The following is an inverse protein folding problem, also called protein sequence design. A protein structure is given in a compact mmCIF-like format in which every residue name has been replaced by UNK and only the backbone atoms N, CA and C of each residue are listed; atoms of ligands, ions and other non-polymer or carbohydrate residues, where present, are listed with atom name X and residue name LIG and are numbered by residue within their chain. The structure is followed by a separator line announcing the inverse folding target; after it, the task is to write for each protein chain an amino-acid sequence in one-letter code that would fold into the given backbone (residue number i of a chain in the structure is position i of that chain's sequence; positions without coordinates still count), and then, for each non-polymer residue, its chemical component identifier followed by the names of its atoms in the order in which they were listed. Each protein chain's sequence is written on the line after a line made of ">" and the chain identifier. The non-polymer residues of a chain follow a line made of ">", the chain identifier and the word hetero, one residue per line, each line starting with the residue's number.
data_IF_075909150418
#
_entry.id   IF_075909150418
#
_cell.length_a   1.000
_cell.length_b   1.000
_cell.length_c   1.000
_cell.angle_alpha   90.00
_cell.angle_beta   90.00
_cell.angle_gamma   90.00
#
_symmetry.space_group_name_H-M   'P 1'
#
loop_
_entity.id
_entity.type
_entity.pdbx_description
1 polymer ?
#
# COMPACT_ATOMS: atom_id res chain seq x y z
N UNK A 1 -35.68 -14.79 1.21
CA UNK A 1 -34.87 -15.24 2.35
C UNK A 1 -33.32 -15.22 2.18
N UNK A 2 -32.79 -15.96 1.52
CA UNK A 2 -31.13 -16.90 1.23
C UNK A 2 -30.83 -15.46 -0.10
N UNK A 3 -31.29 -14.78 -0.52
CA UNK A 3 -29.92 -13.60 -1.37
C UNK A 3 -29.85 -12.71 -0.36
N UNK A 4 -31.08 -12.21 1.02
CA UNK A 4 -30.45 -11.26 1.80
C UNK A 4 -29.25 -11.46 2.53
N UNK A 5 -29.55 -13.33 3.26
CA UNK A 5 -28.17 -13.84 3.91
C UNK A 5 -26.99 -13.59 3.27
N UNK A 6 -26.70 -14.18 1.73
CA UNK A 6 -25.71 -14.04 1.23
C UNK A 6 -25.71 -12.71 0.97
N UNK A 7 -26.08 -11.76 0.64
CA UNK A 7 -25.33 -10.37 0.16
C UNK A 7 -25.40 -9.85 1.71
N UNK A 8 -25.55 -9.87 3.42
CA UNK A 8 -24.72 -9.45 4.36
C UNK A 8 -23.69 -10.65 4.89
N UNK A 9 -23.26 -11.60 4.39
CA UNK A 9 -22.17 -12.49 4.41
C UNK A 9 -21.03 -11.70 3.38
N UNK A 10 -21.36 -11.10 2.37
CA UNK A 10 -20.49 -11.06 1.10
C UNK A 10 -20.05 -9.34 1.50
N UNK A 11 -20.83 -8.73 2.13
CA UNK A 11 -20.38 -7.51 3.07
C UNK A 11 -19.48 -7.93 4.09
N UNK A 12 -19.61 -8.57 5.39
CA UNK A 12 -18.72 -8.97 5.74
C UNK A 12 -17.56 -9.53 5.96
N UNK A 13 -17.55 -10.03 4.36
CA UNK A 13 -15.94 -10.64 4.10
C UNK A 13 -15.26 -9.96 3.28
N UNK A 14 -15.67 -8.49 2.52
CA UNK A 14 -15.34 -7.20 2.52
C UNK A 14 -14.01 -6.73 3.16
N UNK A 15 -15.39 -6.36 4.50
CA UNK A 15 -14.87 -5.42 5.30
C UNK A 15 -13.97 -5.88 5.86
N UNK A 16 -13.95 -7.22 6.30
CA UNK A 16 -12.90 -8.03 6.83
C UNK A 16 -11.48 -7.83 6.14
N UNK A 17 -11.41 -8.72 5.32
CA UNK A 17 -10.76 -8.54 3.77
C UNK A 17 -9.78 -6.97 4.08
N UNK A 18 -10.79 -5.75 3.85
CA UNK A 18 -10.54 -4.21 3.45
C UNK A 18 -9.20 -4.42 4.77
N UNK A 19 -9.67 -4.71 6.39
CA UNK A 19 -9.30 -4.83 7.20
C UNK A 19 -7.18 -5.36 7.71
N UNK A 20 -7.71 -6.64 6.88
CA UNK A 20 -6.34 -7.32 6.57
C UNK A 20 -5.38 -6.50 6.23
N UNK A 21 -6.03 -6.21 4.53
CA UNK A 21 -5.10 -5.55 3.66
C UNK A 21 -4.47 -4.21 4.38
N UNK A 22 -5.05 -3.24 4.77
CA UNK A 22 -4.66 -2.05 5.52
C UNK A 22 -3.83 -2.40 6.68
N UNK A 23 -4.57 -3.36 7.39
CA UNK A 23 -2.92 -3.58 8.88
C UNK A 23 -1.79 -3.94 7.74
N UNK A 24 -2.08 -4.72 6.54
CA UNK A 24 -0.41 -5.24 5.95
C UNK A 24 0.10 -3.78 5.73
N UNK A 25 -0.30 -3.30 4.77
CA UNK A 25 0.66 -1.83 4.42
C UNK A 25 0.63 -0.99 5.85
N UNK A 26 -0.30 -0.94 6.61
CA UNK A 26 0.36 -0.04 7.81
C UNK A 26 1.87 -0.68 8.59
N UNK A 27 1.74 -1.97 8.68
CA UNK A 27 2.35 -3.02 9.01
C UNK A 27 4.16 -2.57 8.43
N UNK A 28 3.99 -2.84 7.01
CA UNK A 28 4.80 -2.85 6.23
C UNK A 28 5.63 -1.43 5.75
N UNK A 29 4.82 -0.46 6.38
CA UNK A 29 4.86 1.22 6.43
C UNK A 29 5.58 1.40 7.79
N UNK A 30 5.33 1.20 8.85
CA UNK A 30 5.87 1.26 10.07
C UNK A 30 7.19 0.36 10.49
N UNK A 31 7.21 -0.52 10.13
CA UNK A 31 9.04 -1.41 9.60
C UNK A 31 10.22 -0.41 9.03
N UNK A 32 9.31 0.29 7.92
CA UNK A 32 10.26 0.64 6.78
C UNK A 32 10.85 2.12 7.57
N UNK A 33 9.96 2.72 8.59
CA UNK A 33 10.03 4.19 9.41
C UNK A 33 11.03 3.89 10.40
N UNK A 34 11.03 2.18 10.76
CA UNK A 34 11.89 2.28 12.52
C UNK A 34 12.83 1.65 11.58
N UNK A 35 12.96 1.47 10.13
CA UNK A 35 14.37 0.86 9.62
C UNK A 35 15.47 1.97 9.05
N UNK A 36 16.13 2.32 9.11
CA UNK A 36 17.39 3.16 8.69
C UNK A 36 17.87 2.88 7.32
N UNK A 37 18.00 1.63 7.11
CA UNK A 37 18.65 1.06 6.15
C UNK A 37 17.74 0.42 5.15
N UNK A 38 16.58 0.65 5.19
CA UNK A 38 15.54 0.43 4.32
C UNK A 38 15.22 1.22 3.28
N UNK A 39 15.42 1.11 1.87
CA UNK A 39 15.47 1.42 0.75
C UNK A 39 14.76 1.21 -0.20
N UNK A 40 13.96 1.30 -1.57
CA UNK A 40 13.50 1.35 -2.57
C UNK A 40 14.73 0.79 -3.67
N UNK A 41 15.86 0.85 -3.66
CA UNK A 41 16.80 1.19 -4.74
C UNK A 41 16.77 -0.03 -5.20
N UNK A 42 16.78 -1.29 -4.42
CA UNK A 42 17.16 -2.58 -4.83
C UNK A 42 15.62 -3.22 -5.57
N UNK A 43 14.60 -2.77 -5.40
CA UNK A 43 13.51 -2.76 -5.94
C UNK A 43 13.35 -1.93 -7.73
N UNK A 44 13.93 -0.99 -7.63
CA UNK A 44 13.88 -0.22 -8.43
C UNK A 44 15.00 -0.34 -9.70
N UNK A 45 16.10 -0.86 -9.38
CA UNK A 45 17.49 -0.65 -9.79
C UNK A 45 17.23 -2.43 -10.61
N UNK A 46 16.41 -3.35 -10.15
CA UNK A 46 15.77 -4.66 -11.00
C UNK A 46 14.68 -4.65 -11.60
N UNK A 47 14.01 -3.61 -11.98
CA UNK A 47 12.47 -3.10 -12.65
C UNK A 47 12.71 -3.92 -13.75
N UNK A 48 12.14 -4.65 -14.68
CA UNK A 48 11.99 -5.52 -15.93
C UNK A 48 10.47 -4.57 -16.68
N UNK A 49 10.35 -4.47 -17.99
CA UNK A 49 9.37 -4.20 -18.54
C UNK A 49 9.15 -2.75 -19.64
N UNK A 50 8.64 -1.89 -19.87
CA UNK A 50 8.36 -1.32 -20.70
C UNK A 50 8.56 -0.18 -20.18
N UNK A 51 8.00 -0.11 -18.75
CA UNK A 51 8.99 1.13 -17.24
C UNK A 51 10.07 1.00 -17.11
N UNK A 52 10.70 0.48 -17.14
CA UNK A 52 12.31 0.06 -16.73
C UNK A 52 13.20 1.03 -16.62
N UNK A 53 12.79 2.22 -17.79
CA UNK A 53 13.75 3.23 -18.00
C UNK A 53 13.38 4.28 -16.71
N UNK A 54 11.82 4.33 -16.66
CA UNK A 54 11.44 5.34 -15.69
C UNK A 54 12.17 4.77 -14.38
N UNK A 55 11.58 3.26 -13.70
CA UNK A 55 12.20 3.08 -12.54
C UNK A 55 13.49 3.10 -12.25
N UNK A 56 14.44 2.78 -13.19
CA UNK A 56 15.94 3.25 -13.17
C UNK A 56 16.15 4.30 -13.22
N UNK A 57 15.21 5.59 -13.82
CA UNK A 57 16.00 7.38 -13.74
C UNK A 57 15.30 7.58 -12.09
N UNK A 58 14.68 6.87 -11.56
CA UNK A 58 14.24 7.21 -10.25
C UNK A 58 15.39 6.82 -9.11
N UNK A 59 16.15 6.33 -9.65
CA UNK A 59 17.83 5.05 -9.04
C UNK A 59 18.58 6.22 -8.56
N UNK A 60 18.37 7.50 -8.82
CA UNK A 60 19.09 8.53 -9.32
C UNK A 60 19.07 9.12 -7.69
N UNK A 61 20.79 9.01 -6.88
CA UNK A 61 21.15 9.93 -5.39
C UNK A 61 20.03 11.00 -5.03
N UNK A 62 19.56 12.02 -6.16
CA UNK A 62 18.76 13.58 -5.43
C UNK A 62 17.19 12.57 -5.43
N UNK A 63 16.94 11.51 -5.75
CA UNK A 63 15.80 10.65 -5.88
C UNK A 63 15.20 10.12 -5.05
N UNK A 64 16.35 9.49 -4.90
CA UNK A 64 15.63 8.38 -3.77
C UNK A 64 15.51 8.60 -2.37
N UNK A 65 15.83 9.65 -1.74
CA UNK A 65 15.34 9.85 -0.50
C UNK A 65 13.61 10.52 -0.71
N UNK A 66 13.45 10.82 -1.55
CA UNK A 66 12.14 11.21 -1.96
C UNK A 66 11.40 10.00 -2.07
N UNK A 67 11.72 8.69 -3.00
CA UNK A 67 10.97 7.95 -3.43
C UNK A 67 10.88 7.13 -1.61
N UNK A 68 12.23 7.04 -1.10
CA UNK A 68 11.69 6.53 -0.24
C UNK A 68 10.43 6.90 0.74
N UNK A 69 10.78 8.13 1.29
CA UNK A 69 10.24 8.80 2.01
C UNK A 69 8.54 8.48 1.75
N UNK A 70 8.20 9.01 0.28
CA UNK A 70 7.04 8.96 -0.35
C UNK A 70 6.11 7.48 -0.15
N UNK A 71 7.05 6.03 -0.42
CA UNK A 71 7.06 5.37 -0.02
C UNK A 71 6.48 5.16 1.24
N UNK A 72 7.55 4.96 2.17
CA UNK A 72 7.13 4.72 3.57
C UNK A 72 5.77 5.43 3.87
N UNK A 73 5.69 7.08 3.70
CA UNK A 73 4.05 7.36 4.11
C UNK A 73 3.49 7.25 3.30
N UNK A 74 3.13 6.92 2.11
CA UNK A 74 1.95 6.38 1.53
C UNK A 74 1.47 4.98 2.13
N UNK A 75 2.46 3.86 2.48
CA UNK A 75 1.95 2.56 2.89
C UNK A 75 1.22 2.99 4.41
N UNK A 76 1.73 3.86 5.18
CA UNK A 76 0.94 4.13 6.37
C UNK A 76 -0.10 4.77 6.22
N UNK A 77 -0.26 5.79 5.26
CA UNK A 77 -1.55 6.49 4.83
C UNK A 77 -2.58 5.88 4.28
N UNK A 78 -2.55 4.60 3.23
CA UNK A 78 -2.91 3.90 2.66
C UNK A 78 -3.53 2.26 4.13
N UNK A 79 -2.90 2.41 4.85
CA UNK A 79 -2.67 0.99 5.89
C UNK A 79 -3.76 1.86 6.67
N UNK A 80 -3.72 3.29 7.66
CA UNK A 80 -4.87 3.92 8.21
C UNK A 80 -6.14 3.85 7.74
N UNK A 81 -5.95 4.30 6.40
CA UNK A 81 -7.53 4.85 5.47
C UNK A 81 -8.14 3.49 5.40
N UNK A 82 -7.50 2.52 5.13
CA UNK A 82 -8.52 1.08 5.05
C UNK A 82 -9.11 0.50 5.87
N UNK A 83 -8.10 0.96 7.28
CA UNK A 83 -8.65 0.13 8.02
C UNK A 83 -9.24 0.70 8.75
N UNK A 84 -9.43 2.27 8.66
CA UNK A 84 -10.96 3.33 9.07
C UNK A 84 -11.72 3.42 8.59
N UNK A 85 -11.71 2.97 7.26
CA UNK A 85 -12.85 3.16 5.78
C UNK A 85 -13.40 4.02 5.58
N UNK A 86 -12.31 5.41 5.61
CA UNK A 86 -12.64 6.48 5.59
C UNK A 86 -13.06 7.33 3.98
N UNK A 87 -12.38 6.04 2.98
CA UNK A 87 -13.20 6.42 1.36
C UNK A 87 -14.03 5.06 1.33
N UNK A 88 -14.75 4.51 1.99
CA UNK A 88 -15.23 3.22 1.47
C UNK A 88 -16.62 3.43 0.94
N UNK A 89 -17.18 4.63 0.98
CA UNK A 89 -18.47 5.90 -0.27
C UNK A 89 -17.92 6.01 -1.28
N UNK A 90 -16.60 6.70 -1.31
CA UNK A 90 -16.32 7.14 -2.43
C UNK A 90 -16.07 6.22 -3.80
N UNK A 91 -16.01 5.18 -3.49
CA UNK A 91 -15.81 4.41 -4.98
C UNK A 91 -16.79 3.55 -4.94
N UNK A 92 -17.86 3.89 -4.77
CA UNK A 92 -19.14 3.05 -4.91
C UNK A 92 -19.99 3.82 -5.61
#
# INVERSE_FOLDING_TARGET
>A
MTDVIKKESLLKSVVFLRILIGWHFLYEGVIKLFNPDWTAFGYLATAQGPFKSVFIALTNEATMGWVDTLNTLVLIFVGVTLILGIFEKWGA
#
